data_IF_349494935318
#
_entry.id   IF_349494935318
#
_cell.length_a   1.000
_cell.length_b   1.000
_cell.length_c   1.000
_cell.angle_alpha   90.00
_cell.angle_beta   90.00
_cell.angle_gamma   90.00
#
_symmetry.space_group_name_H-M   'P 1'
#
loop_
_entity.id
_entity.type
_entity.pdbx_description
1 polymer ?
#
# COMPACT_ATOMS: atom_id res chain seq x y z
N UNK A 1 9.42 5.48 -30.45
CA UNK A 1 9.85 6.07 -29.15
C UNK A 1 8.79 6.23 -28.48
N UNK A 2 8.84 4.96 -27.50
CA UNK A 2 7.70 5.12 -26.39
C UNK A 2 8.63 5.91 -25.29
N UNK A 3 7.76 6.76 -24.72
CA UNK A 3 7.85 8.06 -23.67
C UNK A 3 7.81 6.97 -22.52
N UNK A 4 8.46 6.46 -21.74
CA UNK A 4 8.72 6.09 -20.59
C UNK A 4 8.37 7.39 -20.02
N UNK A 5 7.04 6.76 -18.94
CA UNK A 5 6.83 7.69 -17.93
C UNK A 5 7.17 7.29 -16.73
N UNK A 6 8.24 8.24 -15.86
CA UNK A 6 9.03 7.58 -14.57
C UNK A 6 7.69 8.16 -13.37
N UNK A 7 7.02 7.18 -13.45
CA UNK A 7 6.17 7.37 -12.27
C UNK A 7 7.24 7.03 -10.84
N UNK A 8 7.39 8.17 -10.24
CA UNK A 8 7.99 8.54 -8.88
C UNK A 8 6.98 8.33 -8.08
N UNK A 9 7.35 7.08 -6.94
CA UNK A 9 6.49 6.59 -6.05
C UNK A 9 6.84 8.29 -4.76
N UNK A 10 6.47 8.57 -4.58
CA UNK A 10 6.67 9.81 -3.12
C UNK A 10 6.07 8.77 -2.28
N UNK A 11 6.66 8.90 -0.68
CA UNK A 11 6.89 8.67 0.39
C UNK A 11 6.59 9.65 0.78
N UNK A 12 6.29 10.22 1.67
CA UNK A 12 5.72 11.90 2.10
C UNK A 12 6.08 10.98 3.79
N UNK A 13 7.13 11.13 4.49
CA UNK A 13 7.31 11.37 5.70
C UNK A 13 7.34 12.54 5.95
N UNK A 14 6.57 12.99 7.42
CA UNK A 14 6.32 14.41 7.55
C UNK A 14 7.29 15.17 8.00
N UNK A 15 7.72 16.22 7.47
CA UNK A 15 9.33 16.96 8.20
C UNK A 15 9.15 16.83 9.56
N UNK A 16 10.15 16.70 10.02
CA UNK A 16 10.44 17.02 11.53
C UNK A 16 11.21 18.46 11.36
N UNK A 17 10.27 18.87 11.97
CA UNK A 17 10.88 20.48 13.00
C UNK A 17 12.39 20.66 13.67
N UNK A 18 13.19 21.51 12.63
CA UNK A 18 14.35 21.52 13.25
C UNK A 18 14.06 22.65 14.27
N UNK A 19 14.25 22.46 15.20
CA UNK A 19 14.77 23.59 16.64
C UNK A 19 13.87 24.56 16.86
N UNK A 20 13.21 24.54 18.05
CA UNK A 20 12.48 25.81 18.50
C UNK A 20 11.45 25.60 18.99
N UNK A 21 10.34 25.24 18.11
CA UNK A 21 9.09 24.93 18.18
C UNK A 21 8.54 23.42 17.88
N UNK A 22 8.49 22.08 18.59
CA UNK A 22 8.81 21.26 18.75
C UNK A 22 7.19 20.69 18.97
N UNK A 23 6.58 19.79 17.55
CA UNK A 23 5.95 18.72 18.05
C UNK A 23 3.82 19.64 17.76
N UNK A 24 3.20 19.06 17.02
CA UNK A 24 1.98 19.48 16.96
C UNK A 24 1.30 20.39 15.86
N UNK A 25 0.06 20.80 15.79
CA UNK A 25 -0.74 21.76 14.67
C UNK A 25 -1.27 23.20 15.76
N UNK A 26 -0.53 23.36 16.83
CA UNK A 26 0.13 24.68 17.51
C UNK A 26 1.13 24.64 18.63
N UNK A 27 1.28 25.74 19.06
CA UNK A 27 2.47 25.88 19.91
C UNK A 27 1.81 27.13 20.56
N UNK A 28 2.53 26.80 21.78
CA UNK A 28 1.24 27.96 23.28
C UNK A 28 2.40 28.96 22.61
N UNK A 29 1.41 30.65 22.64
CA UNK A 29 2.11 31.56 22.89
C UNK A 29 2.26 31.96 24.04
N UNK A 30 3.08 31.48 25.16
CA UNK A 30 3.01 31.52 26.16
C UNK A 30 4.39 32.46 26.68
N UNK A 31 4.49 33.12 27.76
CA UNK A 31 6.17 33.86 27.93
C UNK A 31 6.99 33.27 28.17
N UNK A 32 7.00 31.71 28.42
CA UNK A 32 7.95 31.11 28.22
C UNK A 32 9.02 30.61 27.50
N UNK A 33 7.90 30.38 26.03
CA UNK A 33 8.21 30.01 24.47
C UNK A 33 8.76 31.50 23.70
N UNK A 34 8.02 33.19 24.26
CA UNK A 34 8.12 33.90 23.23
C UNK A 34 8.26 34.97 24.34
N UNK A 35 8.93 35.01 25.67
CA UNK A 35 9.31 36.11 26.51
C UNK A 35 10.46 36.97 26.47
N UNK A 36 11.13 36.18 25.01
CA UNK A 36 12.74 36.79 24.57
C UNK A 36 12.49 37.57 23.25
N UNK A 37 11.10 37.50 22.92
CA UNK A 37 11.11 38.47 21.71
C UNK A 37 9.73 39.57 22.32
N UNK A 38 10.18 40.82 21.50
CA UNK A 38 8.85 42.06 21.64
C UNK A 38 8.48 42.78 20.03
N UNK A 39 7.32 42.54 19.74
CA UNK A 39 6.52 42.72 18.75
C UNK A 39 6.44 41.47 17.82
N UNK A 40 6.40 42.05 16.41
CA UNK A 40 5.98 40.58 15.57
C UNK A 40 6.84 39.80 16.03
N UNK A 41 6.33 38.24 15.89
CA UNK A 41 7.38 37.11 15.45
C UNK A 41 7.42 36.62 14.62
N UNK A 42 8.01 36.41 13.72
CA UNK A 42 7.91 35.87 12.37
C UNK A 42 8.63 34.52 12.71
N UNK A 43 7.38 33.29 11.79
CA UNK A 43 8.30 31.68 12.13
C UNK A 43 8.32 31.52 10.51
N UNK A 44 9.12 30.69 10.34
CA UNK A 44 9.34 30.00 9.20
C UNK A 44 9.46 28.90 8.86
N UNK A 45 8.88 27.85 8.16
CA UNK A 45 9.12 26.68 7.67
C UNK A 45 10.30 26.22 6.98
N UNK A 46 10.91 25.69 8.07
CA UNK A 46 12.50 24.54 7.55
C UNK A 46 11.97 23.27 6.76
N UNK A 47 12.44 23.03 6.13
CA UNK A 47 12.01 21.95 5.21
C UNK A 47 13.49 21.23 4.84
N UNK A 48 13.82 20.10 5.07
CA UNK A 48 14.81 19.16 4.81
C UNK A 48 14.35 17.96 4.01
N UNK A 49 15.19 17.99 3.14
CA UNK A 49 14.79 16.67 1.68
C UNK A 49 15.10 15.39 2.60
N UNK A 50 13.90 14.38 2.50
CA UNK A 50 13.84 13.39 2.69
C UNK A 50 15.49 12.74 2.44
N UNK A 51 16.05 11.75 3.01
CA UNK A 51 17.16 10.83 2.42
C UNK A 51 16.07 9.17 2.09
N UNK A 52 16.68 8.98 0.58
CA UNK A 52 16.08 7.96 0.31
C UNK A 52 17.45 6.78 0.24
N UNK A 53 17.31 5.40 0.88
CA UNK A 53 18.23 4.71 1.06
C UNK A 53 18.30 3.66 -0.24
N UNK A 54 19.60 3.63 -1.39
CA UNK A 54 19.72 2.58 -2.63
C UNK A 54 20.42 1.60 -2.13
N UNK A 55 19.95 0.06 -3.12
CA UNK A 55 20.13 -1.07 -2.73
C UNK A 55 20.92 -1.30 -4.87
N UNK A 56 21.52 -1.51 -4.77
CA UNK A 56 22.27 -2.28 -6.11
C UNK A 56 22.59 -3.65 -6.22
N UNK A 57 21.66 -4.39 -7.40
CA UNK A 57 21.52 -5.63 -7.48
C UNK A 57 22.00 -6.15 -9.09
N UNK A 58 22.93 -7.32 -9.11
CA UNK A 58 23.22 -7.87 -10.15
C UNK A 58 22.28 -9.14 -9.84
N UNK A 59 20.80 -9.94 -10.39
CA UNK A 59 20.53 -10.26 -10.24
C UNK A 59 19.57 -10.64 -9.02
N UNK A 60 20.39 -11.55 -8.31
CA UNK A 60 19.89 -12.01 -6.89
C UNK A 60 21.11 -11.13 -5.70
N UNK A 61 22.56 -10.89 -6.49
CA UNK A 61 23.21 -10.53 -5.50
C UNK A 61 23.62 -8.86 -5.34
N UNK A 62 23.18 -8.65 -4.09
CA UNK A 62 23.77 -7.27 -3.61
C UNK A 62 24.83 -6.64 -3.93
N UNK A 63 25.26 -5.63 -4.46
CA UNK A 63 26.47 -4.94 -5.20
C UNK A 63 27.24 -4.17 -4.59
N UNK A 64 28.28 -4.11 -3.40
CA UNK A 64 28.74 -3.57 -3.11
C UNK A 64 29.52 -2.29 -3.91
N UNK A 65 28.65 -0.95 -3.42
CA UNK A 65 28.80 0.32 -4.31
C UNK A 65 29.49 1.48 -3.17
N UNK A 66 29.89 2.43 -3.87
CA UNK A 66 30.00 3.39 -2.94
C UNK A 66 29.32 4.51 -2.20
N UNK A 67 30.09 4.94 -0.95
CA UNK A 67 28.37 5.92 -0.22
C UNK A 67 27.76 6.53 -0.52
N UNK A 68 28.40 7.61 -1.86
CA UNK A 68 27.57 8.39 -2.47
C UNK A 68 26.61 7.88 -3.18
N UNK A 69 26.41 6.28 -3.56
CA UNK A 69 25.82 5.48 -4.61
C UNK A 69 24.42 4.89 -3.43
N UNK A 70 24.47 5.12 -2.18
CA UNK A 70 23.59 4.27 -1.35
C UNK A 70 22.70 5.09 -0.68
N UNK A 71 22.75 6.21 -0.87
CA UNK A 71 21.68 7.05 -0.45
C UNK A 71 21.28 8.30 -1.41
N UNK A 72 20.17 9.09 -1.94
CA UNK A 72 20.25 10.32 -2.52
C UNK A 72 18.85 10.94 -1.69
N UNK A 73 19.23 12.33 -1.57
CA UNK A 73 17.87 12.87 -1.19
C UNK A 73 16.93 13.31 -2.09
N UNK A 74 15.60 14.02 -1.45
CA UNK A 74 14.44 14.14 -2.18
C UNK A 74 15.22 15.49 -3.43
N UNK A 75 14.82 15.24 -4.56
CA UNK A 75 15.14 16.40 -5.41
C UNK A 75 16.33 16.49 -5.56
N UNK A 76 17.43 15.98 -4.80
CA UNK A 76 18.75 15.52 -5.25
C UNK A 76 19.10 14.86 -6.65
N UNK A 77 20.47 14.80 -6.69
CA UNK A 77 20.98 14.07 -8.03
C UNK A 77 20.95 12.41 -7.67
N UNK A 78 20.73 11.75 -8.21
CA UNK A 78 20.73 10.27 -8.01
C UNK A 78 22.21 10.22 -8.54
N UNK A 79 23.21 9.54 -7.86
CA UNK A 79 24.50 9.06 -7.96
C UNK A 79 24.06 7.39 -8.59
N UNK A 80 24.79 6.70 -9.80
CA UNK A 80 24.68 5.84 -9.85
C UNK A 80 25.92 4.98 -9.87
N UNK A 81 26.22 3.82 -9.63
CA UNK A 81 27.73 3.24 -9.64
C UNK A 81 27.96 3.20 -11.29
N UNK A 82 29.29 2.56 -11.18
CA UNK A 82 29.68 2.71 -12.18
C UNK A 82 29.44 1.24 -13.00
N UNK A 83 29.43 1.64 -14.44
CA UNK A 83 28.61 0.26 -15.54
C UNK A 83 29.60 -0.99 -14.70
N UNK A 84 28.73 -1.72 -14.66
CA UNK A 84 29.45 -3.29 -14.30
C UNK A 84 30.07 -4.00 -15.70
N UNK A 85 31.43 -4.73 -15.48
CA UNK A 85 31.50 -5.88 -16.44
C UNK A 85 31.15 -7.26 -16.27
N UNK A 86 30.58 -7.50 -17.39
CA UNK A 86 30.22 -8.83 -16.76
C UNK A 86 30.71 -10.22 -18.75
N UNK A 87 31.68 -11.03 -18.10
CA UNK A 87 32.39 -11.84 -19.77
C UNK A 87 30.74 -12.14 -20.73
N UNK A 88 30.69 -12.16 -22.03
CA UNK A 88 29.85 -12.43 -22.86
C UNK A 88 28.37 -11.80 -22.70
N UNK A 89 28.34 -10.29 -22.05
CA UNK A 89 26.88 -9.78 -21.72
C UNK A 89 27.73 -8.30 -22.13
N UNK A 90 25.96 -7.16 -22.66
CA UNK A 90 26.03 -6.29 -22.78
C UNK A 90 25.53 -5.37 -21.49
N UNK A 91 25.97 -4.24 -21.24
CA UNK A 91 25.07 -3.39 -20.16
C UNK A 91 23.92 -2.65 -20.49
N UNK A 92 22.49 -2.82 -20.55
CA UNK A 92 22.14 -1.96 -21.06
C UNK A 92 21.33 -0.71 -20.03
N UNK A 93 22.35 -0.96 -18.71
CA UNK A 93 22.07 0.21 -17.80
C UNK A 93 21.05 -0.62 -16.99
N UNK A 94 20.86 0.42 -15.77
CA UNK A 94 20.17 0.58 -14.41
C UNK A 94 18.76 0.36 -14.27
N UNK A 95 18.11 -0.38 -13.76
CA UNK A 95 16.41 -0.76 -13.80
C UNK A 95 16.11 -0.33 -11.89
N UNK A 96 15.22 0.53 -12.06
CA UNK A 96 14.09 0.79 -10.86
C UNK A 96 13.76 -0.77 -10.82
N UNK A 97 14.12 -1.84 -9.40
CA UNK A 97 13.17 -2.86 -9.37
C UNK A 97 11.90 -2.94 -7.81
N UNK A 98 11.08 -2.42 -7.49
CA UNK A 98 10.36 -2.87 -6.40
C UNK A 98 10.27 -3.65 -5.45
N UNK A 99 10.82 -4.86 -5.85
CA UNK A 99 11.49 -5.82 -5.06
C UNK A 99 12.97 -5.99 -5.21
N UNK A 100 13.48 -6.44 -3.85
CA UNK A 100 15.10 -6.61 -3.87
C UNK A 100 15.22 -8.18 -4.66
N UNK A 101 16.57 -7.90 -4.81
CA UNK A 101 17.11 -9.59 -5.44
C UNK A 101 16.99 -10.37 -4.37
N UNK A 102 16.71 -11.41 -4.43
CA UNK A 102 15.75 -12.84 -3.98
C UNK A 102 14.47 -13.27 -4.22
N UNK A 103 13.88 -12.23 -4.98
CA UNK A 103 12.81 -12.17 -5.17
C UNK A 103 12.38 -12.12 -7.16
N UNK A 104 11.41 -12.19 -7.26
CA UNK A 104 10.85 -12.31 -8.53
C UNK A 104 9.30 -12.02 -7.89
N UNK A 105 9.37 -9.92 -9.09
CA UNK A 105 8.08 -9.71 -9.30
C UNK A 105 7.16 -10.10 -9.93
N UNK A 106 5.70 -9.95 -9.55
CA UNK A 106 5.24 -11.00 -10.63
C UNK A 106 4.12 -9.75 -10.84
N UNK A 107 2.83 -10.05 -11.88
CA UNK A 107 2.27 -9.05 -11.75
C UNK A 107 1.11 -9.11 -10.91
N UNK A 108 0.64 -10.31 -10.22
CA UNK A 108 -0.57 -10.39 -9.36
C UNK A 108 0.25 -11.95 -8.79
N UNK A 109 -0.32 -12.10 -7.44
CA UNK A 109 -0.61 -13.40 -6.80
C UNK A 109 -2.63 -13.72 -6.87
N UNK A 110 -2.50 -15.01 -7.16
CA UNK A 110 -4.01 -15.52 -6.78
C UNK A 110 -4.24 -16.47 -5.69
N UNK A 111 -5.44 -16.30 -4.81
CA UNK A 111 -6.15 -17.07 -4.06
C UNK A 111 -7.27 -17.54 -5.06
N UNK A 112 -7.36 -18.87 -4.96
CA UNK A 112 -8.64 -19.78 -5.11
C UNK A 112 -9.57 -20.27 -3.99
N UNK A 113 -9.53 -19.02 -2.90
CA UNK A 113 -10.37 -19.05 -2.25
C UNK A 113 -10.04 -19.89 -0.82
N UNK A 114 -8.63 -20.44 -0.41
CA UNK A 114 -8.02 -20.75 0.70
C UNK A 114 -7.11 -20.34 1.29
N UNK A 115 -6.16 -19.40 0.34
CA UNK A 115 -5.50 -18.58 0.96
C UNK A 115 -5.51 -17.56 1.11
N UNK A 116 -4.88 -16.59 2.27
CA UNK A 116 -4.92 -15.41 2.45
C UNK A 116 -3.70 -14.58 3.30
N UNK A 117 -3.62 -13.53 3.49
CA UNK A 117 -2.55 -12.75 3.83
C UNK A 117 -2.74 -12.25 5.40
N UNK A 118 -2.00 -12.51 6.58
CA UNK A 118 -2.13 -11.76 7.56
C UNK A 118 -1.05 -10.42 7.20
N UNK A 119 -1.35 -9.09 6.91
CA UNK A 119 -0.43 -8.59 7.16
C UNK A 119 0.22 -7.68 8.10
N UNK A 120 -0.29 -8.14 9.44
CA UNK A 120 0.08 -8.03 10.76
C UNK A 120 0.27 -6.48 11.10
N UNK A 121 -0.50 -5.99 9.99
CA UNK A 121 -1.27 -4.66 10.44
C UNK A 121 -2.34 -4.31 11.20
N UNK A 122 -2.51 -3.11 12.01
CA UNK A 122 -3.70 -3.28 12.64
C UNK A 122 -3.46 -1.62 12.76
N UNK A 123 -4.81 -1.01 12.52
CA UNK A 123 -5.11 0.42 12.35
C UNK A 123 -4.71 1.05 13.97
N UNK A 124 -4.40 1.99 14.27
CA UNK A 124 -4.64 2.77 15.32
C UNK A 124 -5.82 3.60 15.40
N UNK A 125 -6.24 3.87 14.38
CA UNK A 125 -7.67 4.29 14.01
C UNK A 125 -8.54 3.84 13.31
N UNK A 126 -9.55 3.16 13.29
CA UNK A 126 -10.05 3.41 11.80
C UNK A 126 -10.43 4.25 10.87
N UNK A 127 -10.75 5.55 11.75
CA UNK A 127 -10.98 6.83 10.72
C UNK A 127 -9.78 6.92 10.43
N UNK A 128 -8.88 6.92 10.76
CA UNK A 128 -7.38 7.54 10.25
C UNK A 128 -6.65 6.47 8.67
N UNK A 129 -7.62 5.55 8.42
CA UNK A 129 -7.75 4.77 7.75
C UNK A 129 -7.86 5.01 6.14
N UNK A 130 -6.15 5.01 5.31
CA UNK A 130 -6.61 5.03 3.79
C UNK A 130 -5.97 3.78 2.91
N UNK A 131 -7.16 2.93 2.08
CA UNK A 131 -6.84 1.61 1.48
C UNK A 131 -6.84 1.97 -0.15
N UNK A 132 -5.98 1.72 -0.84
CA UNK A 132 -5.84 1.39 -1.99
C UNK A 132 -5.01 0.19 -2.67
N UNK A 133 -6.29 -0.39 -3.06
CA UNK A 133 -6.16 -2.34 -4.17
C UNK A 133 -6.19 -2.28 -5.71
N UNK A 134 -5.30 -2.80 -5.90
CA UNK A 134 -6.10 -3.06 -7.37
C UNK A 134 -5.94 -4.68 -7.58
N UNK A 135 -7.09 -4.83 -8.00
CA UNK A 135 -7.46 -6.65 -7.45
C UNK A 135 -8.55 -7.16 -8.61
N UNK A 136 -8.34 -8.17 -8.94
CA UNK A 136 -9.40 -8.95 -9.95
C UNK A 136 -10.34 -9.75 -8.47
N UNK A 137 -11.60 -10.07 -8.49
CA UNK A 137 -12.55 -10.95 -8.06
C UNK A 137 -12.76 -12.28 -8.66
N UNK A 138 -12.23 -13.26 -8.86
CA UNK A 138 -12.26 -14.14 -9.76
C UNK A 138 -13.67 -14.88 -9.66
N UNK A 139 -14.09 -15.40 -8.61
CA UNK A 139 -15.00 -16.32 -8.36
C UNK A 139 -15.91 -15.91 -6.57
N UNK A 140 -17.08 -16.28 -6.87
CA UNK A 140 -17.59 -15.96 -5.48
C UNK A 140 -17.66 -16.90 -4.27
N UNK A 141 -17.71 -16.32 -3.09
CA UNK A 141 -18.55 -17.09 -1.85
C UNK A 141 -19.88 -17.72 -2.22
N UNK A 142 -20.30 -18.53 -1.21
CA UNK A 142 -22.00 -18.68 -1.84
C UNK A 142 -22.70 -17.76 -1.06
N UNK A 143 -22.41 -16.54 -0.66
CA UNK A 143 -23.02 -15.46 0.05
C UNK A 143 -23.09 -14.16 -0.57
N UNK A 144 -22.07 -14.46 -2.01
CA UNK A 144 -22.05 -13.18 -2.48
C UNK A 144 -21.17 -11.89 -2.24
N UNK A 145 -20.31 -12.53 -0.74
CA UNK A 145 -19.35 -11.38 -0.22
C UNK A 145 -17.77 -11.89 -0.94
N UNK A 146 -17.29 -10.58 -1.14
CA UNK A 146 -15.97 -10.57 -1.47
C UNK A 146 -15.25 -9.89 -1.29
N UNK A 147 -14.12 -9.40 -0.09
CA UNK A 147 -13.48 -7.79 0.23
C UNK A 147 -11.87 -8.35 0.56
N UNK A 148 -11.51 -7.33 0.51
CA UNK A 148 -10.12 -6.89 1.15
C UNK A 148 -10.03 -6.21 2.39
N UNK A 149 -9.79 -6.53 3.56
CA UNK A 149 -9.31 -5.81 4.78
C UNK A 149 -9.92 -6.13 6.39
N UNK A 150 -10.39 -5.72 6.83
CA UNK A 150 -10.93 -5.66 8.22
C UNK A 150 -12.23 -6.38 8.67
N UNK A 151 -12.71 -6.46 9.60
CA UNK A 151 -14.13 -7.45 8.96
C UNK A 151 -15.56 -6.63 8.53
N UNK A 152 -15.71 -7.82 8.30
CA UNK A 152 -17.25 -7.53 7.26
C UNK A 152 -18.38 -6.83 8.13
N UNK A 153 -19.46 -6.91 7.90
CA UNK A 153 -20.58 -5.69 8.09
C UNK A 153 -20.59 -6.00 10.01
N UNK A 154 -20.21 -7.15 10.80
CA UNK A 154 -20.35 -7.05 11.76
C UNK A 154 -19.91 -6.63 13.19
N UNK A 155 -19.05 -6.26 12.68
CA UNK A 155 -17.64 -5.55 13.67
C UNK A 155 -16.58 -4.25 13.25
N UNK A 156 -16.88 -3.70 12.47
CA UNK A 156 -16.77 -2.06 11.75
C UNK A 156 -15.19 -2.14 11.31
N UNK A 157 -14.92 -2.43 10.33
CA UNK A 157 -13.56 -2.06 10.16
C UNK A 157 -13.60 -1.67 8.59
N UNK A 158 -12.20 -1.01 8.24
CA UNK A 158 -12.30 -0.20 6.63
C UNK A 158 -12.38 -2.10 5.66
N UNK A 159 -12.95 -2.05 5.08
CA UNK A 159 -12.67 -2.95 3.96
C UNK A 159 -13.35 -2.71 2.47
N UNK A 160 -12.61 -3.18 1.61
CA UNK A 160 -13.04 -2.46 0.27
C UNK A 160 -13.79 -3.97 -0.70
N UNK A 161 -14.67 -4.13 -1.29
CA UNK A 161 -14.86 -5.87 -2.31
C UNK A 161 -15.94 -5.34 -2.99
N UNK A 162 -16.61 -6.35 -3.22
CA UNK A 162 -18.15 -7.07 -3.86
C UNK A 162 -18.72 -7.70 -3.02
N UNK A 163 -20.05 -6.92 -2.65
CA UNK A 163 -21.55 -7.86 -1.98
C UNK A 163 -22.16 -7.90 -3.25
N UNK A 164 -23.04 -9.17 -3.09
CA UNK A 164 -24.23 -9.12 -4.03
C UNK A 164 -24.48 -8.30 -5.05
N UNK A 165 -23.35 -8.89 -6.04
CA UNK A 165 -22.91 -7.99 -7.35
C UNK A 165 -22.65 -6.60 -7.40
N UNK A 166 -22.76 -5.71 -6.15
CA UNK A 166 -22.33 -4.43 -6.59
C UNK A 166 -20.97 -4.28 -5.14
N UNK A 167 -20.25 -2.87 -5.72
CA UNK A 167 -19.38 -2.46 -4.83
C UNK A 167 -19.73 -2.11 -3.56
N UNK A 168 -18.74 -2.05 -2.80
CA UNK A 168 -19.08 -1.96 -0.89
C UNK A 168 -17.55 -1.51 -0.53
N UNK A 169 -17.81 -0.76 0.57
CA UNK A 169 -16.62 -0.14 1.54
C UNK A 169 -17.34 -0.47 2.37
N UNK A 170 -17.20 -1.20 3.31
CA UNK A 170 -17.59 -1.63 5.10
C UNK A 170 -16.93 -0.59 6.19
N UNK A 171 -17.66 0.10 6.45
CA UNK A 171 -17.69 0.67 7.39
C UNK A 171 -18.21 -0.11 8.57
N UNK A 172 -18.82 1.61 9.80
CA UNK A 172 -19.80 0.52 10.79
C UNK A 172 -21.03 -0.23 10.06
N UNK A 173 -21.40 -0.46 9.06
CA UNK A 173 -22.39 -0.44 8.15
C UNK A 173 -22.05 -0.80 6.66
N UNK A 174 -22.36 -2.66 6.13
CA UNK A 174 -22.33 -2.18 4.65
C UNK A 174 -22.59 -0.76 4.03
N UNK A 175 -21.87 -0.08 3.37
CA UNK A 175 -22.37 0.87 2.49
C UNK A 175 -21.91 0.20 0.92
N UNK A 176 -23.24 0.19 0.87
CA UNK A 176 -23.56 -0.74 -0.52
C UNK A 176 -23.57 0.43 -1.96
N UNK A 177 -22.89 0.62 -2.45
CA UNK A 177 -23.18 2.02 -3.84
C UNK A 177 -24.28 1.52 -4.87
N UNK A 178 -24.75 0.78 -5.00
CA UNK A 178 -26.20 0.26 -6.06
C UNK A 178 -25.47 0.67 -6.95
N UNK A 179 -23.90 0.22 -7.93
CA UNK A 179 -22.98 0.05 -8.86
C UNK A 179 -23.36 -1.37 -8.53
N UNK A 180 -23.11 -2.15 -10.09
CA UNK A 180 -23.42 -3.60 -9.75
C UNK A 180 -21.18 -3.66 -10.85
N UNK A 181 -21.27 -4.72 -10.38
CA UNK A 181 -19.63 -4.98 -9.90
C UNK A 181 -19.63 -6.16 -10.93
N UNK A 182 -18.71 -6.49 -11.90
CA UNK A 182 -18.65 -7.80 -12.83
C UNK A 182 -17.66 -8.31 -12.72
N UNK A 183 -17.37 -9.43 -12.07
CA UNK A 183 -16.24 -11.03 -11.87
C UNK A 183 -15.47 -10.39 -13.18
N UNK A 184 -14.11 -10.81 -12.92
CA UNK A 184 -13.29 -11.27 -13.85
C UNK A 184 -12.70 -9.56 -14.33
N UNK A 185 -13.16 -8.56 -13.77
CA UNK A 185 -12.95 -7.02 -14.10
C UNK A 185 -11.66 -7.01 -13.17
N UNK A 186 -11.00 -5.78 -13.90
CA UNK A 186 -9.33 -5.73 -12.86
C UNK A 186 -10.06 -4.15 -12.22
N UNK A 187 -10.08 -3.64 -11.05
CA UNK A 187 -10.79 -2.73 -10.34
C UNK A 187 -9.80 -2.32 -9.25
N UNK A 188 -9.10 -0.52 -9.24
CA UNK A 188 -8.54 0.31 -8.18
C UNK A 188 -9.47 0.25 -7.42
N UNK A 189 -9.65 0.17 -6.42
CA UNK A 189 -10.54 0.50 -4.89
C UNK A 189 -9.51 1.61 -4.49
N UNK A 190 -10.02 2.45 -3.98
CA UNK A 190 -9.54 3.37 -3.24
C UNK A 190 -11.21 4.03 -2.04
N UNK A 191 -10.03 3.63 -0.67
CA UNK A 191 -11.43 4.34 0.23
C UNK A 191 -10.00 5.19 1.63
N UNK A 192 -10.27 6.21 1.19
CA UNK A 192 -9.68 7.16 2.08
C UNK A 192 -11.05 7.35 3.49
N UNK A 193 -10.70 7.14 4.41
CA UNK A 193 -11.52 7.84 5.76
C UNK A 193 -11.93 8.99 6.20
N UNK A 194 -10.59 9.17 5.98
CA UNK A 194 -10.36 10.54 6.78
C UNK A 194 -10.99 11.64 5.74
N UNK A 195 -10.71 11.70 4.27
CA UNK A 195 -11.40 12.56 3.59
C UNK A 195 -12.98 11.84 2.84
N UNK A 196 -13.48 10.50 3.53
CA UNK A 196 -14.77 10.30 3.35
C UNK A 196 -14.86 10.03 1.77
N UNK A 197 -13.90 9.24 1.22
CA UNK A 197 -13.62 9.32 -0.43
C UNK A 197 -14.03 7.69 -0.10
N UNK A 198 -14.70 7.60 -1.30
CA UNK A 198 -14.98 5.77 -1.86
C UNK A 198 -14.83 5.85 -3.21
N UNK A 199 -13.91 5.18 -3.82
CA UNK A 199 -13.78 5.41 -5.55
C UNK A 199 -13.57 3.51 -5.97
N UNK A 200 -13.95 3.58 -7.26
CA UNK A 200 -13.80 2.49 -8.05
C UNK A 200 -13.40 2.44 -9.07
N UNK A 201 -12.09 2.50 -9.64
CA UNK A 201 -12.05 2.47 -10.91
C UNK A 201 -11.68 1.64 -11.98
N UNK A 202 -12.37 0.74 -13.34
CA UNK A 202 -12.05 0.03 -14.18
C UNK A 202 -10.59 0.19 -14.99
N UNK A 203 -9.65 -0.74 -14.26
CA UNK A 203 -8.59 -0.25 -15.00
C UNK A 203 -8.19 -0.56 -16.17
N UNK A 204 -8.96 -1.55 -17.02
CA UNK A 204 -8.60 -1.40 -18.07
C UNK A 204 -9.31 -0.41 -18.97
N UNK A 205 -10.23 0.29 -18.92
CA UNK A 205 -10.86 1.44 -19.71
C UNK A 205 -10.63 3.04 -18.70
N UNK A 206 -9.69 3.06 -17.22
CA UNK A 206 -9.42 4.18 -16.54
C UNK A 206 -10.92 4.68 -16.22
N UNK A 207 -12.22 4.25 -16.28
CA UNK A 207 -12.88 4.81 -15.98
C UNK A 207 -13.68 4.38 -14.75
N UNK A 208 -14.01 5.70 -13.77
CA UNK A 208 -14.55 5.84 -12.46
C UNK A 208 -15.94 5.93 -12.57
N UNK A 209 -15.89 3.96 -11.85
CA UNK A 209 -17.30 3.65 -11.73
C UNK A 209 -18.22 4.33 -10.29
N UNK A 210 -17.28 4.56 -9.42
CA UNK A 210 -18.04 4.77 -8.33
C UNK A 210 -17.27 5.95 -7.64
N UNK A 211 -17.52 7.12 -7.51
CA UNK A 211 -17.09 8.15 -6.62
C UNK A 211 -17.83 8.30 -5.69
N UNK A 212 -17.92 8.26 -4.33
CA UNK A 212 -18.81 8.44 -3.16
C UNK A 212 -18.14 9.50 -2.12
N UNK A 213 -18.33 10.26 -1.34
CA UNK A 213 -17.97 10.98 -0.55
C UNK A 213 -18.98 11.40 0.66
N UNK A 214 -20.11 10.55 0.85
CA UNK A 214 -21.53 10.54 1.72
C UNK A 214 -21.41 9.13 2.49
N UNK A 215 -20.26 8.38 2.67
CA UNK A 215 -20.59 7.34 3.17
C UNK A 215 -20.65 7.21 5.10
N UNK A 216 -20.87 6.62 5.87
CA UNK A 216 -21.32 6.81 6.99
C UNK A 216 -20.13 7.19 7.77
N UNK A 217 -20.04 7.92 8.56
CA UNK A 217 -18.87 8.06 9.48
C UNK A 217 -19.19 7.34 11.10
N UNK A 218 -18.33 6.28 11.24
CA UNK A 218 -18.50 5.70 12.78
C UNK A 218 -17.88 4.52 12.23
N UNK A 219 -17.14 4.22 13.55
CA UNK A 219 -16.70 2.42 13.44
C UNK A 219 -17.14 2.21 15.45
N UNK A 220 -17.96 0.96 14.92
CA UNK A 220 -17.89 0.55 16.21
C UNK A 220 -16.69 -0.52 16.43
N UNK A 221 -16.27 0.44 17.51
CA UNK A 221 -14.64 0.36 18.25
C UNK A 221 -14.39 -0.65 19.29
N UNK A 222 -14.85 -2.05 18.90
CA UNK A 222 -14.83 -3.17 20.00
C UNK A 222 -13.47 -3.96 19.40
N UNK A 223 -13.09 -4.35 18.32
CA UNK A 223 -11.94 -4.91 17.88
C UNK A 223 -11.63 -4.63 16.84
N UNK A 224 -10.12 -4.35 16.92
CA UNK A 224 -8.90 -4.00 15.47
C UNK A 224 -8.26 -5.19 15.40
N UNK A 225 -9.13 -6.24 14.10
CA UNK A 225 -8.65 -6.76 13.65
C UNK A 225 -7.38 -6.67 12.72
N UNK A 226 -6.52 -7.64 12.55
CA UNK A 226 -5.43 -7.33 11.85
C UNK A 226 -5.97 -7.03 10.50
N UNK A 227 -5.60 -6.03 9.67
CA UNK A 227 -5.98 -5.88 8.30
C UNK A 227 -5.68 -7.20 7.33
N UNK A 228 -6.09 -8.06 6.47
CA UNK A 228 -6.09 -9.11 5.84
C UNK A 228 -6.29 -8.91 4.22
N UNK A 229 -5.22 -9.11 3.42
CA UNK A 229 -5.97 -9.64 1.68
C UNK A 229 -6.30 -10.57 1.44
N UNK A 230 -6.97 -10.84 0.49
CA UNK A 230 -7.79 -12.23 0.25
C UNK A 230 -8.66 -12.92 0.50
N UNK A 231 -9.16 -11.97 1.79
CA UNK A 231 -10.24 -11.81 2.63
C UNK A 231 -10.77 -10.68 3.72
N UNK A 232 -11.43 -11.05 4.14
CA UNK A 232 -11.83 -10.34 5.88
C UNK A 232 -11.86 -10.99 7.04
N UNK A 233 -11.75 -10.43 8.08
CA UNK A 233 -11.40 -10.97 9.25
C UNK A 233 -13.15 -10.91 9.73
N UNK A 234 -13.92 -11.79 10.36
CA UNK A 234 -15.37 -12.28 10.72
C UNK A 234 -15.19 -12.95 11.31
N UNK A 235 -15.77 -12.21 13.00
CA UNK A 235 -15.88 -13.11 14.20
C UNK A 235 -14.52 -13.69 14.52
N UNK A 236 -14.38 -15.25 14.53
CA UNK A 236 -12.99 -16.06 14.94
C UNK A 236 -12.51 -15.80 13.49
N UNK A 237 -12.30 -15.91 12.78
CA UNK A 237 -11.52 -16.13 11.66
C UNK A 237 -11.64 -15.11 10.26
N UNK A 238 -11.20 -15.53 9.29
CA UNK A 238 -10.78 -14.90 7.88
C UNK A 238 -11.96 -15.39 7.11
N UNK A 239 -13.05 -14.91 6.51
CA UNK A 239 -13.60 -15.07 4.99
C UNK A 239 -13.08 -14.84 4.06
N UNK A 240 -12.76 -16.00 3.66
CA UNK A 240 -11.24 -15.85 2.30
C UNK A 240 -12.15 -15.46 0.78
N UNK A 241 -11.81 -14.90 -0.22
CA UNK A 241 -11.94 -15.00 -1.30
C UNK A 241 -10.66 -15.54 -2.28
N UNK A 242 -11.90 -15.71 -3.53
CA UNK A 242 -10.86 -16.12 -4.89
C UNK A 242 -11.28 -14.66 -5.78
N UNK A 243 -9.37 -14.18 -5.56
CA UNK A 243 -9.23 -13.06 -6.19
C UNK A 243 -7.32 -12.93 -6.53
N UNK A 244 -7.45 -12.24 -7.33
CA UNK A 244 -6.18 -11.45 -7.63
C UNK A 244 -5.62 -10.30 -7.34
N UNK A 245 -4.57 -10.43 -6.72
CA UNK A 245 -3.91 -8.76 -5.74
C UNK A 245 -3.25 -8.01 -6.87
N UNK A 246 -2.90 -6.96 -7.43
CA UNK A 246 -1.79 -7.02 -8.56
C UNK A 246 -1.09 -5.51 -7.35
N UNK A 247 -1.58 -5.12 -6.46
CA UNK A 247 -0.98 -3.85 -5.26
C UNK A 247 -2.09 -3.86 -4.27
N UNK A 248 -1.40 -3.46 -3.07
CA UNK A 248 -2.37 -2.89 -2.12
C UNK A 248 -1.17 -1.80 -1.00
N UNK A 249 -1.99 -1.06 -0.76
CA UNK A 249 -1.46 0.41 0.29
C UNK A 249 -2.24 0.58 1.12
N UNK A 250 -1.95 0.76 2.19
CA UNK A 250 -2.56 0.79 3.57
C UNK A 250 -1.66 2.23 4.33
N UNK A 251 -2.27 2.83 4.50
CA UNK A 251 -2.31 4.26 5.12
C UNK A 251 -2.61 4.37 6.21
N UNK A 252 -2.05 4.87 7.21
CA UNK A 252 -2.61 5.20 8.17
C UNK A 252 -2.13 6.87 8.48
N UNK A 253 -3.21 7.43 9.25
CA UNK A 253 -3.38 9.33 9.18
C UNK A 253 -2.33 9.88 7.67
N UNK A 254 -2.72 9.44 6.97
CA UNK A 254 -2.19 9.98 5.07
C UNK A 254 -0.33 9.02 5.75
N UNK A 255 0.22 8.47 6.42
CA UNK A 255 1.36 7.72 6.16
C UNK A 255 1.56 6.18 5.61
N UNK A 256 2.40 6.00 4.60
CA UNK A 256 2.22 4.96 4.02
C UNK A 256 2.84 3.79 5.39
N UNK A 257 1.70 3.26 5.28
CA UNK A 257 2.17 2.27 6.23
C UNK A 257 2.90 0.33 5.73
N UNK A 258 2.38 0.66 4.54
CA UNK A 258 2.31 -0.97 4.00
C UNK A 258 2.35 -0.47 2.06
N UNK A 259 3.10 -1.11 1.71
CA UNK A 259 3.05 -0.96 0.28
C UNK A 259 3.45 -2.80 -0.56
N UNK A 260 2.59 -3.74 -0.64
CA UNK A 260 2.52 -4.99 -1.01
C UNK A 260 2.86 -5.25 -2.43
N UNK A 261 3.51 -5.37 -2.63
CA UNK A 261 4.08 -5.96 -4.09
C UNK A 261 3.94 -7.38 -4.51
N UNK A 262 3.52 -7.78 -5.05
CA UNK A 262 3.31 -9.64 -5.66
C UNK A 262 5.03 -9.84 -6.25
N UNK A 263 5.26 -11.24 -5.42
CA UNK A 263 6.52 -11.63 -5.43
C UNK A 263 6.47 -13.35 -5.37
N UNK A 264 7.38 -13.51 -5.80
CA UNK A 264 7.92 -14.88 -5.85
C UNK A 264 9.33 -14.99 -4.74
N UNK A 265 9.53 -15.58 -4.22
CA UNK A 265 10.72 -15.59 -3.43
C UNK A 265 11.60 -16.45 -4.11
N UNK A 266 13.09 -16.48 -4.76
CA UNK A 266 13.64 -17.41 -5.43
C UNK A 266 14.40 -18.79 -4.77
N UNK A 267 14.51 -18.64 -3.68
CA UNK A 267 15.10 -19.55 -3.09
C UNK A 267 14.40 -20.59 -2.54
N UNK A 268 13.06 -20.52 -2.56
CA UNK A 268 12.16 -21.90 -2.22
C UNK A 268 10.76 -21.83 -2.94
N UNK A 269 10.79 -20.61 -4.38
CA UNK A 269 9.55 -20.58 -4.98
C UNK A 269 7.95 -20.10 -4.27
N UNK A 270 8.36 -19.98 -3.23
CA UNK A 270 6.83 -19.19 -2.43
C UNK A 270 6.75 -18.14 -2.57
N UNK A 271 5.11 -18.36 -2.88
CA UNK A 271 4.29 -17.09 -3.50
C UNK A 271 3.97 -15.84 -2.05
N UNK A 272 4.00 -14.87 -2.45
CA UNK A 272 3.25 -13.79 -1.49
C UNK A 272 3.70 -12.75 -2.24
N UNK A 273 3.48 -11.56 -0.62
CA UNK A 273 3.12 -9.76 -1.21
C UNK A 273 4.62 -9.24 -0.25
N UNK A 274 5.38 -8.99 -1.29
CA UNK A 274 6.78 -8.25 -0.33
C UNK A 274 6.18 -6.27 -0.37
N UNK A 275 6.81 -6.40 1.11
CA UNK A 275 6.27 -5.25 1.88
C UNK A 275 7.56 -3.86 1.35
N UNK A 276 7.46 -3.09 0.90
CA UNK A 276 8.88 -2.68 0.43
C UNK A 276 8.88 -0.83 1.44
N UNK A 277 7.98 -1.42 2.34
CA UNK A 277 8.26 -0.40 3.42
C UNK A 277 9.19 -0.86 4.54
N UNK A 278 8.43 -2.06 4.99
CA UNK A 278 9.03 -2.72 6.25
C UNK A 278 10.30 -3.56 5.69
N UNK A 279 10.41 -4.04 4.32
CA UNK A 279 11.20 -4.81 3.59
C UNK A 279 10.66 -6.88 3.78
N UNK A 280 9.94 -6.69 4.42
CA UNK A 280 9.14 -8.19 4.54
C UNK A 280 8.30 -8.69 3.36
N UNK A 281 8.04 -10.31 3.62
CA UNK A 281 7.47 -11.05 2.83
C UNK A 281 6.95 -11.87 3.58
N UNK A 282 5.35 -11.32 2.85
CA UNK A 282 4.14 -12.03 3.57
C UNK A 282 3.93 -12.84 2.77
N UNK A 283 3.43 -14.18 3.13
CA UNK A 283 3.10 -15.61 2.89
C UNK A 283 1.70 -15.65 2.88
N UNK A 284 1.16 -17.14 2.73
CA UNK A 284 0.00 -17.82 2.88
C UNK A 284 -0.02 -17.85 4.61
N UNK A 285 -1.31 -17.55 4.79
CA UNK A 285 -1.70 -17.98 6.30
C UNK A 285 -3.23 -18.84 6.16
N UNK A 286 -3.65 -19.38 5.41
CA UNK A 286 -4.25 -20.17 4.84
C UNK A 286 -3.51 -21.24 4.62
N UNK A 287 -4.72 -22.16 3.50
CA UNK A 287 -4.05 -23.88 3.08
C UNK A 287 -4.32 -23.72 1.79
N UNK A 288 -3.07 -24.53 1.16
CA UNK A 288 -2.49 -24.64 -0.33
C UNK A 288 -1.67 -23.66 -0.39
N UNK A 289 -1.38 -23.38 -1.81
CA UNK A 289 -0.92 -22.15 -2.78
C UNK A 289 -1.31 -21.64 -2.87
N UNK A 290 -0.94 -19.95 -3.12
CA UNK A 290 -1.08 -19.15 -3.89
C UNK A 290 -0.86 -19.31 -5.49
N UNK A 291 -1.36 -18.62 -6.86
CA UNK A 291 -1.30 -18.92 -7.95
C UNK A 291 -0.60 -18.04 -8.46
N UNK A 292 0.96 -18.42 -9.27
CA UNK A 292 1.65 -16.99 -10.00
C UNK A 292 1.07 -16.58 -11.06
N UNK A 293 1.08 -14.86 -11.23
CA UNK A 293 0.46 -14.94 -11.89
C UNK A 293 1.98 -14.20 -13.50
N UNK A 294 2.14 -13.55 -14.28
CA UNK A 294 3.01 -13.38 -15.23
C UNK A 294 4.13 -12.61 -14.85
N UNK A 295 5.58 -12.77 -14.79
CA UNK A 295 6.41 -12.25 -14.30
C UNK A 295 6.32 -10.90 -14.81
N UNK A 296 6.72 -9.70 -14.04
CA UNK A 296 7.05 -8.29 -14.72
C UNK A 296 8.71 -8.68 -15.59
N UNK A 297 8.94 -8.09 -16.11
CA UNK A 297 9.35 -7.59 -17.44
C UNK A 297 10.48 -6.78 -17.09
#
# INVERSE_FOLDING_TARGET
MRKVMLLFLFVFSLPTFATGISGGTSAPCDNDTLSKYSGTVNAEINWEPNTINLNWYDGDEKLTVNSNAQSCTYDGTLTVPPQPTKPGYTFNGWKVIPVPGGFTELEYIESTGTQWINTEYVYTDNTTAHIIIDTVFTNGSSDGWRSHGLSGSRYGGPNVGIAQGQFVAATNNDFKTGVSATLNTRYLFELDMINRIFLVTDVATNTILVNRNDFPNGYRNAERPVFVLFGFYEGSGVRKNSSKVYSAKLYDNNILMRNFIPAKRNSDGVLGMYDSITGQFFTNSGMGDFVAGPVVE
#
